data_IF_697579376954
#
_entry.id   IF_697579376954
#
_cell.length_a   1.000
_cell.length_b   1.000
_cell.length_c   1.000
_cell.angle_alpha   90.00
_cell.angle_beta   90.00
_cell.angle_gamma   90.00
#
_symmetry.space_group_name_H-M   'P 1'
#
loop_
_entity.id
_entity.type
_entity.pdbx_description
1 polymer ?
#
# COMPACT_ATOMS: atom_id res chain seq x y z
N UNK A 1 -45.37 38.97 -72.95
CA UNK A 1 -43.62 38.27 -72.71
C UNK A 1 -43.65 38.59 -71.48
N UNK A 2 -42.67 37.48 -71.31
CA UNK A 2 -41.99 36.83 -70.17
C UNK A 2 -42.02 37.78 -68.48
N UNK A 3 -42.60 36.59 -67.15
CA UNK A 3 -42.87 35.65 -66.81
C UNK A 3 -41.19 34.94 -66.98
N UNK A 4 -40.42 35.28 -65.60
CA UNK A 4 -40.18 34.07 -65.35
C UNK A 4 -38.50 34.79 -64.30
N UNK A 5 -38.37 33.87 -63.02
CA UNK A 5 -37.62 34.34 -61.90
C UNK A 5 -38.16 35.62 -60.75
N UNK A 6 -38.59 35.07 -59.77
CA UNK A 6 -38.09 34.01 -58.29
C UNK A 6 -38.91 33.73 -57.91
N UNK A 7 -39.23 32.26 -57.82
CA UNK A 7 -40.01 31.59 -56.67
C UNK A 7 -39.29 30.69 -56.08
N UNK A 8 -38.08 31.61 -54.94
CA UNK A 8 -37.42 30.70 -54.38
C UNK A 8 -37.23 30.73 -53.24
N UNK A 9 -37.81 32.12 -52.50
CA UNK A 9 -37.17 32.34 -51.47
C UNK A 9 -37.99 32.55 -50.30
N UNK A 10 -39.18 31.93 -49.94
CA UNK A 10 -40.03 31.75 -48.95
C UNK A 10 -40.22 30.50 -48.52
N UNK A 11 -39.22 29.13 -48.53
CA UNK A 11 -39.63 28.27 -47.50
C UNK A 11 -37.55 28.14 -47.39
N UNK A 12 -37.40 29.06 -46.59
CA UNK A 12 -35.83 29.14 -45.84
C UNK A 12 -36.09 30.06 -44.90
N UNK A 13 -37.05 29.78 -43.71
CA UNK A 13 -37.13 30.75 -42.81
C UNK A 13 -38.10 29.91 -41.66
N UNK A 14 -38.00 28.71 -41.51
CA UNK A 14 -38.23 27.68 -40.06
C UNK A 14 -37.52 26.61 -40.16
N UNK A 15 -36.06 26.54 -40.15
CA UNK A 15 -35.17 25.68 -39.70
C UNK A 15 -33.85 26.33 -39.55
N UNK A 16 -33.02 26.39 -38.76
CA UNK A 16 -32.16 26.76 -38.03
C UNK A 16 -32.05 28.13 -37.57
N UNK A 17 -32.54 28.66 -36.38
CA UNK A 17 -32.23 29.79 -35.72
C UNK A 17 -31.72 28.87 -34.22
N UNK A 18 -31.03 28.01 -34.43
CA UNK A 18 -30.34 27.27 -33.38
C UNK A 18 -28.65 27.51 -33.28
N UNK A 19 -27.92 28.33 -32.34
CA UNK A 19 -26.71 28.60 -32.35
C UNK A 19 -25.99 27.47 -32.94
N UNK A 20 -24.75 27.28 -33.72
CA UNK A 20 -24.49 25.95 -33.82
C UNK A 20 -23.32 26.33 -32.54
N UNK A 21 -23.10 26.94 -31.68
CA UNK A 21 -22.11 27.10 -30.40
C UNK A 21 -22.82 25.70 -29.86
N UNK A 22 -24.53 25.85 -29.93
CA UNK A 22 -25.31 24.50 -28.64
C UNK A 22 -25.15 23.43 -28.46
N UNK A 23 -24.92 23.06 -30.31
CA UNK A 23 -24.59 21.53 -31.10
C UNK A 23 -22.84 21.39 -30.44
N UNK A 24 -22.20 22.57 -30.28
CA UNK A 24 -20.70 22.42 -29.89
C UNK A 24 -20.59 22.53 -28.15
N UNK A 25 -21.59 23.21 -27.72
CA UNK A 25 -21.07 23.31 -26.03
C UNK A 25 -21.53 22.59 -25.37
N UNK A 26 -20.01 21.30 -25.10
CA UNK A 26 -20.02 20.40 -24.26
C UNK A 26 -19.49 20.86 -23.07
N UNK A 27 -19.35 22.12 -22.42
CA UNK A 27 -19.19 22.51 -21.18
C UNK A 27 -20.39 22.18 -20.43
N UNK A 28 -22.11 21.77 -20.89
CA UNK A 28 -22.75 21.12 -20.02
C UNK A 28 -23.14 19.82 -20.96
N UNK A 29 -22.14 18.97 -20.56
CA UNK A 29 -23.13 17.71 -20.83
C UNK A 29 -23.64 16.82 -19.66
N UNK A 30 -25.13 17.35 -19.58
CA UNK A 30 -25.83 17.07 -18.62
C UNK A 30 -26.43 15.25 -19.18
N UNK A 31 -26.00 14.57 -18.97
CA UNK A 31 -26.73 13.11 -18.86
C UNK A 31 -28.05 13.15 -18.66
N UNK A 32 -29.01 12.89 -19.71
CA UNK A 32 -30.75 12.75 -19.18
C UNK A 32 -30.82 11.86 -17.87
N UNK A 33 -29.75 10.75 -17.96
CA UNK A 33 -30.14 9.34 -16.82
C UNK A 33 -29.23 9.55 -15.91
N UNK A 34 -28.36 10.85 -16.05
CA UNK A 34 -27.76 10.56 -14.38
C UNK A 34 -27.46 12.21 -13.93
N UNK A 35 -28.25 12.61 -13.06
CA UNK A 35 -28.02 13.93 -12.61
C UNK A 35 -27.79 13.45 -11.08
N UNK A 36 -27.01 14.48 -10.17
CA UNK A 36 -26.08 14.03 -8.66
C UNK A 36 -27.24 14.26 -7.59
N UNK A 37 -28.88 14.79 -8.04
CA UNK A 37 -30.23 14.72 -7.35
C UNK A 37 -30.69 12.98 -7.55
N UNK A 38 -30.19 12.28 -8.62
CA UNK A 38 -30.53 10.88 -8.77
C UNK A 38 -29.62 10.06 -8.07
N UNK A 39 -28.57 10.39 -7.21
CA UNK A 39 -27.98 9.59 -6.32
C UNK A 39 -27.88 10.01 -5.13
N UNK A 40 -27.39 11.67 -4.94
CA UNK A 40 -27.57 12.30 -3.37
C UNK A 40 -28.62 12.50 -2.69
N UNK A 41 -29.39 12.37 -1.96
CA UNK A 41 -30.15 12.43 -1.60
C UNK A 41 -31.58 11.39 -1.70
N UNK A 42 -30.98 10.12 -2.31
CA UNK A 42 -32.00 8.99 -1.99
C UNK A 42 -31.53 7.86 -1.00
N UNK A 43 -32.81 7.71 -0.17
CA UNK A 43 -31.73 6.43 0.41
C UNK A 43 -31.11 5.42 0.52
N UNK A 44 -30.04 5.30 1.32
CA UNK A 44 -28.64 4.85 1.34
C UNK A 44 -27.82 5.01 0.33
N UNK A 45 -27.88 6.68 -0.16
CA UNK A 45 -26.80 6.84 -1.01
C UNK A 45 -25.50 6.72 -0.39
N UNK A 46 -25.53 7.14 0.98
CA UNK A 46 -24.15 6.99 1.78
C UNK A 46 -23.06 5.75 1.73
N UNK A 47 -24.19 4.71 1.90
CA UNK A 47 -23.72 3.40 2.12
C UNK A 47 -22.85 3.17 0.86
N UNK A 48 -23.90 3.22 -0.21
CA UNK A 48 -23.83 2.94 -2.17
C UNK A 48 -22.18 3.82 -2.36
N UNK A 49 -22.15 5.54 -1.89
CA UNK A 49 -21.29 5.99 -1.89
C UNK A 49 -19.77 5.52 -1.61
N UNK A 50 -19.86 4.75 -0.07
CA UNK A 50 -19.10 3.83 0.73
C UNK A 50 -18.48 2.58 -0.17
N UNK A 51 -19.81 2.36 -0.17
CA UNK A 51 -18.73 1.01 -1.67
C UNK A 51 -17.90 1.12 -2.76
N UNK A 52 -18.44 2.66 -3.20
CA UNK A 52 -17.44 3.45 -4.25
C UNK A 52 -16.09 3.57 -3.95
N UNK A 53 -15.90 4.37 -2.59
CA UNK A 53 -14.34 4.46 -1.92
C UNK A 53 -13.62 3.69 -1.51
N UNK A 54 -14.43 2.58 -1.45
CA UNK A 54 -13.60 1.16 -0.60
C UNK A 54 -12.90 0.49 -1.80
N UNK A 55 -13.94 0.44 -3.13
CA UNK A 55 -13.19 0.35 -4.40
C UNK A 55 -11.92 1.15 -5.02
N UNK A 56 -12.35 2.44 -4.16
CA UNK A 56 -11.08 3.82 -4.64
C UNK A 56 -10.02 2.98 -4.05
N UNK A 57 -10.07 2.73 -2.82
CA UNK A 57 -9.14 2.27 -2.10
C UNK A 57 -8.35 1.17 -2.74
N UNK A 58 -9.04 -0.06 -3.43
CA UNK A 58 -8.30 -1.24 -4.19
C UNK A 58 -7.37 -0.41 -5.04
N UNK A 59 -8.31 0.28 -6.06
CA UNK A 59 -7.71 1.25 -6.69
C UNK A 59 -5.55 1.42 -6.37
N UNK A 60 -5.91 2.07 -5.27
CA UNK A 60 -5.18 2.94 -4.55
C UNK A 60 -3.73 1.93 -4.15
N UNK A 61 -4.22 0.54 -3.68
CA UNK A 61 -3.09 -0.34 -3.50
C UNK A 61 -2.59 -1.20 -4.48
N UNK A 62 -3.41 -1.06 -5.61
CA UNK A 62 -3.01 -1.73 -6.76
C UNK A 62 -1.45 -0.78 -7.21
N UNK A 63 -1.94 0.24 -7.08
CA UNK A 63 -0.61 1.22 -7.65
C UNK A 63 0.74 1.41 -6.17
N UNK A 64 0.18 1.15 -5.51
CA UNK A 64 1.18 1.66 -4.06
C UNK A 64 1.63 0.36 -3.57
N UNK A 65 0.99 -0.81 -3.55
CA UNK A 65 1.71 -1.84 -3.39
C UNK A 65 3.04 -2.67 -4.48
N UNK A 66 2.18 -2.27 -5.77
CA UNK A 66 3.50 -2.90 -7.04
C UNK A 66 4.87 -2.22 -6.89
N UNK A 67 4.50 -0.36 -6.71
CA UNK A 67 5.54 0.22 -6.84
C UNK A 67 6.61 0.29 -5.41
N UNK A 68 5.82 -0.11 -4.25
CA UNK A 68 6.45 -0.68 -2.68
C UNK A 68 7.43 -1.95 -3.04
N UNK A 69 6.70 -2.46 -3.05
CA UNK A 69 7.56 -3.91 -3.24
C UNK A 69 8.84 -3.60 -4.54
N UNK A 70 8.38 -3.41 -5.59
CA UNK A 70 10.01 -2.92 -6.51
C UNK A 70 10.73 -1.66 -5.74
N UNK A 71 10.21 -1.55 -5.47
CA UNK A 71 11.57 -0.54 -4.50
C UNK A 71 12.02 -1.21 -3.88
N UNK A 72 12.11 -2.12 -2.75
CA UNK A 72 12.35 -2.67 -1.51
C UNK A 72 12.99 -3.93 -1.64
N UNK A 73 13.42 -4.37 -0.52
CA UNK A 73 14.67 -5.61 -0.78
C UNK A 73 13.11 -7.04 -0.21
N UNK A 74 12.56 -7.18 -0.64
CA UNK A 74 11.21 -8.10 -0.75
C UNK A 74 11.52 -8.70 -1.77
N UNK A 75 11.42 -8.53 -3.23
CA UNK A 75 11.45 -9.20 -4.06
C UNK A 75 12.02 -8.99 -5.33
N UNK A 76 12.40 -9.81 -6.30
CA UNK A 76 13.11 -9.17 -7.12
C UNK A 76 12.68 -9.19 -8.88
N UNK A 77 12.70 -7.79 -9.37
CA UNK A 77 11.85 -7.99 -10.69
C UNK A 77 12.77 -8.96 -11.34
N UNK A 78 12.05 -10.14 -11.83
CA UNK A 78 12.77 -10.96 -12.95
C UNK A 78 12.09 -10.60 -14.39
N UNK A 79 11.29 -9.85 -14.90
CA UNK A 79 10.48 -10.21 -15.69
C UNK A 79 10.68 -8.04 -15.84
N UNK A 80 10.24 -7.97 -17.32
CA UNK A 80 9.62 -6.35 -18.22
C UNK A 80 8.05 -6.05 -17.98
N UNK A 81 7.42 -7.03 -17.19
CA UNK A 81 6.09 -6.62 -17.34
C UNK A 81 5.91 -5.26 -16.10
N UNK A 82 6.38 -5.45 -15.29
CA UNK A 82 6.80 -4.20 -14.24
C UNK A 82 7.11 -2.87 -14.75
N UNK A 83 7.39 -1.87 -13.76
CA UNK A 83 8.49 -1.09 -13.53
C UNK A 83 9.94 -1.25 -13.13
N UNK A 84 10.50 -1.42 -14.31
CA UNK A 84 12.19 -1.36 -14.01
C UNK A 84 13.04 -0.79 -13.71
N UNK A 85 12.87 0.86 -14.09
CA UNK A 85 13.30 1.78 -13.35
C UNK A 85 13.21 1.79 -11.46
N UNK A 86 12.15 1.58 -11.09
CA UNK A 86 11.92 1.42 -9.86
C UNK A 86 12.52 0.35 -8.75
N UNK A 87 13.15 -1.35 -9.18
CA UNK A 87 14.18 -1.83 -9.03
C UNK A 87 15.41 -1.15 -8.91
N UNK A 88 15.82 0.06 -9.36
CA UNK A 88 17.06 0.30 -9.35
C UNK A 88 16.44 1.79 -7.98
N UNK A 89 15.37 1.96 -7.59
CA UNK A 89 15.21 3.14 -7.10
C UNK A 89 15.40 4.61 -7.92
N UNK A 90 15.34 4.76 -9.51
CA UNK A 90 15.01 5.11 -10.40
C UNK A 90 13.63 5.96 -10.40
N UNK A 91 13.44 6.87 -9.89
CA UNK A 91 12.11 7.61 -9.42
C UNK A 91 12.19 8.79 -10.57
N UNK A 92 11.03 8.65 -11.56
CA UNK A 92 10.92 9.49 -13.01
C UNK A 92 9.81 10.47 -12.56
N UNK A 93 9.81 11.24 -12.86
CA UNK A 93 8.17 12.27 -12.94
C UNK A 93 7.32 11.85 -14.40
N UNK A 94 7.89 11.72 -15.50
CA UNK A 94 7.45 11.24 -16.38
C UNK A 94 6.72 9.82 -16.56
N UNK A 95 7.05 9.13 -14.92
CA UNK A 95 6.39 7.16 -15.13
C UNK A 95 5.31 8.03 -14.88
N UNK A 96 4.40 6.96 -15.73
CA UNK A 96 2.93 6.43 -15.70
C UNK A 96 2.68 5.96 -14.41
N UNK A 97 3.29 5.22 -13.96
CA UNK A 97 3.28 4.48 -12.40
C UNK A 97 2.94 5.74 -11.20
N UNK A 98 3.59 6.83 -11.37
CA UNK A 98 4.57 7.73 -10.47
C UNK A 98 2.74 8.69 -10.43
N UNK A 99 1.97 9.08 -11.78
CA UNK A 99 1.17 9.57 -11.89
C UNK A 99 0.15 9.17 -10.97
N UNK A 100 -0.04 7.49 -11.53
CA UNK A 100 -1.83 6.39 -11.50
C UNK A 100 -1.55 6.38 -9.49
N UNK A 101 -0.49 6.63 -9.25
CA UNK A 101 -0.58 6.36 -7.87
C UNK A 101 -1.20 7.81 -7.13
N UNK A 102 -0.27 8.99 -7.51
CA UNK A 102 -0.53 10.16 -6.87
C UNK A 102 -2.42 10.23 -7.45
N UNK A 103 -2.73 10.54 -8.35
CA UNK A 103 -4.11 10.33 -8.43
C UNK A 103 -5.02 9.47 -8.03
N UNK A 104 -4.79 8.53 -7.78
CA UNK A 104 -5.82 7.63 -7.30
C UNK A 104 -5.77 7.90 -5.63
N UNK A 105 -4.90 8.37 -4.90
CA UNK A 105 -4.68 8.89 -3.54
C UNK A 105 -5.23 10.18 -3.67
N UNK A 106 -5.38 11.18 -4.44
CA UNK A 106 -5.77 11.97 -4.80
C UNK A 106 -7.44 11.69 -4.66
N UNK A 107 -8.02 10.93 -5.24
CA UNK A 107 -9.31 10.46 -5.90
C UNK A 107 -9.75 9.85 -4.71
N UNK A 108 -9.07 9.07 -4.25
CA UNK A 108 -9.81 8.36 -2.42
C UNK A 108 -9.79 9.37 -1.66
N UNK A 109 -9.15 10.74 -1.21
CA UNK A 109 -9.30 11.73 -0.34
C UNK A 109 -10.57 12.69 -0.95
N UNK A 110 -10.57 12.91 -2.27
CA UNK A 110 -11.82 14.19 -2.46
C UNK A 110 -13.68 12.94 -2.43
N UNK A 111 -13.05 11.56 -3.10
CA UNK A 111 -14.99 10.88 -2.85
C UNK A 111 -15.01 10.50 -1.40
N UNK A 112 -13.98 10.57 -0.73
CA UNK A 112 -14.11 10.40 1.50
C UNK A 112 -14.71 11.71 1.55
N UNK A 113 -14.35 13.37 1.23
CA UNK A 113 -15.08 14.27 1.53
C UNK A 113 -16.02 14.96 1.18
N UNK A 114 -16.32 14.12 -0.36
CA UNK A 114 -17.58 14.45 -1.03
C UNK A 114 -18.98 13.25 -0.64
N UNK A 115 -17.96 12.44 0.31
CA UNK A 115 -19.11 11.62 0.92
C UNK A 115 -19.73 11.91 2.09
N UNK A 116 -18.91 12.76 2.95
CA UNK A 116 -18.59 13.42 4.23
C UNK A 116 -19.37 14.69 4.33
N UNK A 117 -19.28 15.19 3.70
CA UNK A 117 -19.83 16.90 3.26
C UNK A 117 -20.98 16.95 2.32
N UNK A 118 -21.55 16.16 1.42
CA UNK A 118 -22.34 15.84 0.71
C UNK A 118 -23.55 14.66 0.42
N UNK A 119 -23.14 13.74 -0.03
CA UNK A 119 -24.00 12.71 0.38
C UNK A 119 -24.42 12.04 1.52
N UNK A 120 -23.37 12.04 2.49
CA UNK A 120 -24.00 11.59 3.89
C UNK A 120 -25.07 12.28 4.23
N UNK A 121 -24.92 13.48 4.62
CA UNK A 121 -25.91 14.67 4.93
C UNK A 121 -26.80 14.85 3.95
N UNK A 122 -27.06 14.07 2.86
CA UNK A 122 -27.91 14.11 2.08
C UNK A 122 -28.79 13.37 1.86
N UNK A 123 -28.19 11.66 2.87
CA UNK A 123 -28.97 10.51 2.56
C UNK A 123 -29.79 10.51 3.51
N UNK A 124 -30.95 9.98 3.71
CA UNK A 124 -32.11 10.18 5.12
C UNK A 124 -31.76 8.92 5.96
N UNK A 125 -30.84 7.85 5.63
CA UNK A 125 -30.39 7.02 6.34
C UNK A 125 -28.96 7.12 6.67
N UNK A 126 -28.71 8.24 6.65
CA UNK A 126 -27.11 8.00 7.35
C UNK A 126 -26.57 8.11 8.64
N UNK A 127 -25.57 7.16 8.56
CA UNK A 127 -25.83 6.87 10.46
C UNK A 127 -24.15 7.28 10.82
N UNK A 128 -23.78 7.52 12.16
CA UNK A 128 -22.32 7.45 12.42
C UNK A 128 -21.65 6.62 12.59
N UNK A 129 -22.07 5.39 12.44
CA UNK A 129 -20.72 4.32 11.04
C UNK A 129 -20.39 4.90 9.82
N UNK A 130 -21.28 5.32 9.22
CA UNK A 130 -20.75 5.67 7.69
C UNK A 130 -19.98 6.59 7.87
N UNK A 131 -20.50 7.73 8.46
CA UNK A 131 -19.92 9.21 8.68
C UNK A 131 -18.77 8.99 9.49
N UNK A 132 -18.10 7.71 10.25
CA UNK A 132 -16.90 7.55 10.93
C UNK A 132 -15.93 7.37 9.94
N UNK A 133 -16.36 6.49 8.61
CA UNK A 133 -15.81 5.47 7.84
C UNK A 133 -15.54 6.85 7.03
N UNK A 134 -16.50 7.60 6.88
CA UNK A 134 -15.64 8.42 5.29
C UNK A 134 -13.99 9.49 6.28
N UNK A 135 -14.59 9.77 7.68
CA UNK A 135 -13.36 10.64 8.16
C UNK A 135 -12.45 9.71 7.85
N UNK A 136 -12.15 8.38 8.34
CA UNK A 136 -11.59 6.93 8.35
C UNK A 136 -10.75 7.33 7.03
N UNK A 137 -11.72 7.05 6.27
CA UNK A 137 -10.97 6.84 4.79
C UNK A 137 -10.18 8.66 4.15
N UNK A 138 -10.89 9.49 4.60
CA UNK A 138 -10.48 11.07 4.49
C UNK A 138 -8.62 11.09 5.29
N UNK A 139 -8.35 10.58 6.19
CA UNK A 139 -7.98 9.88 7.42
C UNK A 139 -6.42 8.60 6.30
N UNK A 140 -6.87 7.58 5.90
CA UNK A 140 -6.03 7.22 4.80
C UNK A 140 -5.33 7.53 4.31
N UNK A 141 -6.41 8.41 3.34
CA UNK A 141 -5.55 9.04 1.75
C UNK A 141 -4.33 10.05 2.51
N UNK A 142 -4.63 10.48 3.32
CA UNK A 142 -3.21 11.51 4.05
C UNK A 142 -2.28 10.70 4.38
N UNK A 143 -2.39 9.55 5.16
CA UNK A 143 -1.45 8.55 5.60
C UNK A 143 -0.91 8.09 4.65
N UNK A 144 -1.66 7.77 3.61
CA UNK A 144 -0.79 6.94 2.23
C UNK A 144 -0.16 8.27 1.59
N UNK A 145 -0.49 9.07 1.28
CA UNK A 145 0.02 10.49 0.83
C UNK A 145 1.87 10.63 1.40
N UNK A 146 1.76 10.91 2.96
CA UNK A 146 2.84 11.21 4.48
C UNK A 146 3.96 9.91 3.91
N UNK A 147 3.22 8.83 3.99
CA UNK A 147 3.72 7.16 3.40
C UNK A 147 4.76 7.01 2.24
N UNK A 148 4.64 7.74 1.38
CA UNK A 148 4.89 7.35 0.01
C UNK A 148 5.67 8.62 -0.66
N UNK A 149 5.25 10.22 -0.17
CA UNK A 149 5.25 11.34 -0.35
C UNK A 149 5.94 12.15 -0.18
N UNK A 150 7.42 12.78 -0.30
CA UNK A 150 7.61 13.73 0.92
C UNK A 150 6.84 14.99 0.86
N UNK A 151 6.20 15.72 0.02
CA UNK A 151 5.39 16.61 -0.35
C UNK A 151 4.15 16.06 -1.42
N UNK A 152 2.78 16.36 -0.93
CA UNK A 152 1.83 16.26 -1.95
C UNK A 152 0.47 17.54 -1.91
N UNK A 153 0.67 17.96 -3.12
CA UNK A 153 -0.95 19.09 -2.32
C UNK A 153 -2.09 17.88 -2.13
N UNK A 154 -3.03 18.79 -1.10
CA UNK A 154 -4.05 18.39 -0.37
C UNK A 154 -5.29 18.62 -0.81
N UNK A 155 -5.25 19.38 -1.99
CA UNK A 155 -6.39 20.19 -2.99
C UNK A 155 -5.73 20.38 -4.71
N UNK A 156 -7.16 20.45 -5.22
CA UNK A 156 -6.86 20.65 -6.93
C UNK A 156 -5.66 21.90 -7.20
N UNK A 157 -4.81 21.95 -7.58
CA UNK A 157 -3.61 22.94 -8.04
C UNK A 157 -3.45 23.64 -6.76
N UNK A 158 -3.91 23.15 -5.65
CA UNK A 158 -3.00 23.38 -4.11
C UNK A 158 -1.97 23.64 -3.51
N UNK A 159 -1.20 24.53 -2.95
CA UNK A 159 0.19 24.34 -2.47
C UNK A 159 0.13 22.60 -1.76
N UNK A 160 1.80 22.31 -2.75
CA UNK A 160 1.89 20.79 -1.79
C UNK A 160 1.94 20.90 -0.13
N UNK A 161 1.98 20.27 0.49
CA UNK A 161 2.37 20.28 2.15
C UNK A 161 3.58 18.95 2.39
N UNK A 162 4.10 19.11 3.22
CA UNK A 162 5.02 17.87 4.06
C UNK A 162 4.23 17.02 4.00
N UNK A 163 4.91 15.59 4.12
CA UNK A 163 4.65 14.53 4.97
C UNK A 163 3.96 14.47 6.28
N UNK A 164 4.97 15.64 7.18
CA UNK A 164 4.29 15.67 8.19
C UNK A 164 3.44 16.42 8.52
N UNK A 165 2.90 17.30 7.91
CA UNK A 165 1.74 17.90 7.88
C UNK A 165 0.78 16.83 7.29
N UNK A 166 0.68 15.85 6.48
CA UNK A 166 -0.09 14.44 5.79
C UNK A 166 -0.60 14.12 6.94
N UNK A 167 0.44 13.39 7.53
CA UNK A 167 0.91 12.78 9.06
C UNK A 167 -0.22 13.40 10.13
N UNK A 168 -0.05 14.85 10.15
CA UNK A 168 -0.53 15.34 11.31
C UNK A 168 -2.15 15.58 10.98
N UNK A 169 -2.88 15.57 9.45
CA UNK A 169 -3.99 15.57 8.98
C UNK A 169 -4.85 14.24 8.97
N UNK A 170 -3.86 13.01 8.75
CA UNK A 170 -4.34 11.56 8.89
C UNK A 170 -4.78 11.64 10.61
N UNK A 171 -4.14 11.66 11.15
CA UNK A 171 -3.99 11.98 12.79
C UNK A 171 -5.45 12.64 13.24
N UNK A 172 -5.71 14.15 12.64
CA UNK A 172 -7.32 14.65 12.82
C UNK A 172 -8.14 13.96 12.51
N UNK A 173 -8.05 13.58 11.00
CA UNK A 173 -9.49 12.81 10.41
C UNK A 173 -9.58 11.35 11.63
N UNK A 174 -8.53 10.80 11.71
CA UNK A 174 -8.85 9.85 12.76
C UNK A 174 -9.29 9.67 14.04
N UNK A 175 -9.01 11.03 14.71
CA UNK A 175 -9.55 11.53 15.89
C UNK A 175 -10.99 11.80 15.91
N UNK A 176 -11.69 12.18 14.59
CA UNK A 176 -12.75 12.59 14.22
C UNK A 176 -13.61 11.17 14.15
N UNK A 177 -13.02 10.24 13.41
CA UNK A 177 -13.66 8.98 12.99
C UNK A 177 -13.94 7.96 14.38
N UNK A 178 -12.84 8.11 15.40
CA UNK A 178 -12.76 7.70 16.83
C UNK A 178 -13.51 8.17 17.67
N UNK A 179 -14.19 9.59 17.56
CA UNK A 179 -15.05 10.17 18.33
C UNK A 179 -16.29 10.11 18.31
N UNK A 180 -16.34 9.27 16.97
CA UNK A 180 -18.11 8.94 16.28
C UNK A 180 -18.22 7.77 16.19
N UNK A 181 -17.08 6.58 16.05
CA UNK A 181 -17.63 5.54 16.36
C UNK A 181 -15.67 4.85 16.38
N UNK A 182 -15.32 4.22 17.27
CA UNK A 182 -14.55 4.14 17.72
C UNK A 182 -13.90 2.25 16.72
N UNK A 183 -13.47 2.18 16.36
CA UNK A 183 -12.61 0.76 15.57
C UNK A 183 -11.17 0.80 16.23
N UNK A 184 -10.93 -0.62 16.10
CA UNK A 184 -9.14 -0.89 16.08
C UNK A 184 -8.88 -0.45 15.41
N UNK A 185 -8.93 -0.51 14.29
CA UNK A 185 -7.94 0.22 12.84
C UNK A 185 -8.20 1.28 12.78
N UNK A 186 -8.89 2.26 13.60
CA UNK A 186 -8.96 3.96 13.50
C UNK A 186 -7.75 4.17 14.31
N UNK A 187 -7.84 3.14 15.39
CA UNK A 187 -6.67 3.25 16.69
C UNK A 187 -5.28 3.13 15.71
N UNK A 188 -5.23 1.95 15.71
CA UNK A 188 -3.95 1.52 14.48
C UNK A 188 -3.53 2.21 13.73
N UNK A 189 -4.10 2.99 12.39
CA UNK A 189 -4.22 4.08 11.63
C UNK A 189 -3.77 5.45 12.10
N UNK A 190 -4.10 5.43 13.70
CA UNK A 190 -3.98 7.16 13.76
C UNK A 190 -2.43 6.25 14.96
N UNK A 191 -2.20 5.13 15.29
CA UNK A 191 -0.70 4.59 15.89
C UNK A 191 0.36 4.76 14.76
N UNK A 192 -0.22 4.29 13.67
CA UNK A 192 1.10 4.72 12.21
C UNK A 192 1.16 5.85 12.09
N UNK A 193 0.30 7.09 11.99
CA UNK A 193 0.92 8.05 11.93
C UNK A 193 1.43 8.84 13.04
N UNK A 194 1.51 8.37 13.95
CA UNK A 194 2.35 9.12 15.03
C UNK A 194 3.63 8.13 15.73
N UNK A 195 3.70 7.11 14.58
CA UNK A 195 5.18 6.00 14.75
C UNK A 195 6.21 7.09 13.39
N UNK A 196 5.65 6.87 12.40
CA UNK A 196 6.12 7.37 11.65
C UNK A 196 6.53 9.66 11.89
N UNK A 197 5.86 9.86 12.41
CA UNK A 197 5.92 11.09 13.24
C UNK A 197 7.25 11.29 14.66
N UNK A 198 7.57 9.97 14.76
CA UNK A 198 8.49 9.24 15.73
C UNK A 198 7.96 10.05 17.16
N UNK A 199 6.53 9.93 17.47
CA UNK A 199 5.46 10.89 18.52
C UNK A 199 5.20 9.03 19.34
N UNK A 200 6.02 9.06 19.86
CA UNK A 200 6.38 7.65 20.68
C UNK A 200 5.39 7.09 22.00
N UNK A 201 4.77 8.18 22.34
CA UNK A 201 4.15 8.00 23.60
C UNK A 201 2.58 8.38 22.87
N UNK A 202 1.69 9.12 22.27
CA UNK A 202 0.93 9.12 21.78
C UNK A 202 0.49 7.62 20.31
N UNK A 203 1.59 7.07 19.93
CA UNK A 203 1.74 5.82 18.86
C UNK A 203 1.60 4.34 20.27
N UNK A 204 2.12 4.53 21.45
CA UNK A 204 2.28 3.70 22.49
C UNK A 204 0.49 3.58 22.94
N UNK A 205 0.12 5.02 22.81
CA UNK A 205 -1.54 5.13 23.52
C UNK A 205 -2.53 4.58 22.59
N UNK A 206 -2.30 4.73 21.38
CA UNK A 206 -3.23 4.47 20.08
C UNK A 206 -2.82 2.73 19.80
N UNK A 207 -2.10 2.11 20.06
CA UNK A 207 -1.92 0.96 19.71
C UNK A 207 -2.47 -0.34 20.76
N UNK A 208 -2.25 1.16 22.36
CA UNK A 208 -3.12 0.28 23.17
C UNK A 208 -4.49 -0.13 23.21
N UNK A 209 -5.01 0.93 22.76
CA UNK A 209 -5.89 1.27 23.03
C UNK A 209 -6.61 0.75 21.62
N UNK A 210 -6.11 0.34 20.19
CA UNK A 210 -6.63 -0.64 19.48
C UNK A 210 -6.78 -1.99 19.78
N UNK A 211 -5.59 -2.80 20.99
CA UNK A 211 -5.81 -3.56 21.39
C UNK A 211 -6.59 -3.76 22.21
N UNK A 212 -6.94 -2.90 22.92
CA UNK A 212 -8.15 -3.11 24.33
C UNK A 212 -9.48 -3.02 23.24
N UNK A 213 -9.80 -2.94 22.06
CA UNK A 213 -10.92 -3.26 21.22
C UNK A 213 -10.77 -4.91 20.95
N UNK A 214 -9.75 -4.84 20.31
CA UNK A 214 -9.27 -6.49 19.26
C UNK A 214 -8.03 -6.73 19.53
N UNK A 215 -7.78 -7.77 19.83
CA UNK A 215 -6.37 -8.19 19.95
C UNK A 215 -5.91 -8.93 18.71
N UNK A 216 -7.06 -9.10 17.41
CA UNK A 216 -6.61 -9.83 16.62
C UNK A 216 -7.72 -9.63 15.10
N UNK A 217 -7.89 -7.94 15.45
CA UNK A 217 -8.81 -7.30 14.15
C UNK A 217 -7.62 -7.40 13.15
N UNK A 218 -8.35 -7.41 11.54
CA UNK A 218 -7.75 -7.50 10.45
C UNK A 218 -8.51 -6.83 9.56
N UNK A 219 -8.07 -5.40 8.78
CA UNK A 219 -8.73 -4.43 8.16
C UNK A 219 -8.13 -5.20 7.09
N UNK A 220 -8.90 -5.37 5.64
CA UNK A 220 -8.75 -5.97 4.09
C UNK A 220 -8.86 -5.07 2.89
N UNK A 221 -8.49 -4.62 2.09
CA UNK A 221 -8.46 -4.01 0.90
C UNK A 221 -9.30 -5.35 0.27
N UNK A 222 -10.31 -5.15 -0.06
CA UNK A 222 -11.08 -6.24 -1.33
C UNK A 222 -11.29 -6.19 -2.86
N UNK A 223 -11.15 -7.07 -3.60
CA UNK A 223 -11.02 -7.01 -4.72
C UNK A 223 -12.06 -8.17 -5.31
N UNK A 224 -12.73 -7.36 -6.75
CA UNK A 224 -13.52 -8.17 -7.29
C UNK A 224 -13.53 -8.60 -8.37
N UNK A 225 -12.50 -10.36 -8.96
CA UNK A 225 -12.22 -10.00 -10.05
C UNK A 225 -12.84 -10.42 -11.30
N UNK A 226 -14.53 -11.15 -10.63
CA UNK A 226 -15.65 -10.75 -11.92
C UNK A 226 -16.05 -9.28 -12.48
N UNK A 227 -15.69 -8.19 -11.98
CA UNK A 227 -16.39 -7.00 -12.08
C UNK A 227 -15.25 -5.83 -11.73
N UNK A 228 -14.07 -6.14 -11.63
CA UNK A 228 -12.75 -5.10 -11.23
C UNK A 228 -13.11 -4.33 -10.05
N UNK A 229 -12.06 -4.16 -9.30
CA UNK A 229 -10.79 -3.89 -9.58
C UNK A 229 -10.20 -5.46 -9.56
N UNK A 230 -9.14 -6.60 -10.35
CA UNK A 230 -8.86 -7.18 -9.44
C UNK A 230 -7.03 -7.01 -9.42
N UNK A 231 -6.92 -7.79 -8.40
CA UNK A 231 -5.60 -7.80 -7.38
C UNK A 231 -4.43 -8.14 -8.37
N UNK A 232 -3.83 -6.93 -8.99
CA UNK A 232 -2.34 -7.07 -10.21
C UNK A 232 -1.26 -7.41 -9.07
N UNK A 233 -1.13 -7.36 -7.77
CA UNK A 233 0.41 -8.14 -7.29
C UNK A 233 0.04 -9.93 -7.41
N UNK A 234 -1.51 -10.16 -7.64
CA UNK A 234 -1.19 -11.90 -7.71
C UNK A 234 -1.29 -12.15 -8.94
N UNK A 235 -1.68 -11.32 -9.77
CA UNK A 235 -1.05 -11.56 -11.21
C UNK A 235 0.92 -11.45 -11.18
N UNK A 236 1.30 -10.96 -10.49
CA UNK A 236 2.63 -10.69 -10.81
C UNK A 236 3.25 -12.01 -9.61
N UNK A 237 3.01 -12.34 -8.64
CA UNK A 237 3.01 -13.73 -7.46
C UNK A 237 3.01 -14.52 -8.10
N UNK A 238 1.60 -14.87 -8.64
CA UNK A 238 1.26 -16.67 -8.92
C UNK A 238 0.51 -16.34 -9.79
N UNK A 239 -0.46 -16.21 -10.76
CA UNK A 239 -1.20 -16.23 -11.88
C UNK A 239 -0.46 -16.41 -13.37
N UNK A 240 0.85 -16.33 -13.39
CA UNK A 240 1.37 -16.28 -14.47
C UNK A 240 2.23 -18.13 -14.87
N UNK A 241 1.44 -19.02 -14.42
CA UNK A 241 1.43 -20.59 -14.27
C UNK A 241 3.03 -21.14 -13.98
N UNK A 242 3.90 -20.77 -14.86
CA UNK A 242 5.04 -21.38 -14.96
C UNK A 242 6.27 -20.45 -14.30
N UNK A 243 5.75 -19.14 -14.14
CA UNK A 243 6.86 -18.40 -13.80
C UNK A 243 6.35 -17.21 -13.34
N UNK A 244 6.87 -16.36 -12.02
CA UNK A 244 5.91 -15.12 -11.51
C UNK A 244 7.27 -13.77 -11.89
N UNK A 245 6.69 -12.89 -12.03
CA UNK A 245 7.26 -11.61 -12.42
C UNK A 245 8.15 -11.18 -11.62
N UNK A 246 7.69 -11.14 -9.78
CA UNK A 246 8.38 -11.18 -8.82
C UNK A 246 9.00 -11.91 -8.14
N UNK A 247 10.34 -12.29 -8.17
CA UNK A 247 10.55 -13.63 -7.24
C UNK A 247 11.45 -12.88 -5.98
N UNK A 248 10.80 -13.62 -4.53
CA UNK A 248 11.07 -12.91 -3.16
C UNK A 248 12.58 -13.49 -3.21
N UNK A 249 13.34 -12.78 -2.18
CA UNK A 249 14.37 -13.38 -1.82
C UNK A 249 14.25 -14.49 -0.98
N UNK A 250 15.80 -15.00 -0.81
CA UNK A 250 15.43 -16.50 -0.29
C UNK A 250 15.41 -16.07 1.40
N UNK A 251 15.36 -15.20 1.91
CA UNK A 251 15.16 -14.93 3.40
C UNK A 251 13.44 -15.04 3.96
N UNK A 252 13.20 -14.53 2.53
CA UNK A 252 11.47 -14.57 2.54
C UNK A 252 10.40 -15.71 1.82
N UNK A 253 10.94 -16.67 0.95
CA UNK A 253 10.47 -17.52 0.10
C UNK A 253 9.78 -18.15 0.93
N UNK A 254 9.69 -18.66 2.21
CA UNK A 254 8.27 -19.06 2.95
C UNK A 254 7.05 -18.50 3.01
N UNK A 255 7.18 -17.16 2.85
CA UNK A 255 5.66 -16.74 2.55
C UNK A 255 5.37 -16.23 1.66
N UNK A 256 6.02 -15.99 0.44
CA UNK A 256 5.61 -15.88 -1.01
C UNK A 256 4.53 -17.53 -1.59
N UNK A 257 3.89 -17.30 -2.18
CA UNK A 257 3.39 -16.36 -2.91
C UNK A 257 2.48 -16.07 -1.52
N UNK A 258 2.23 -14.41 -1.44
CA UNK A 258 1.21 -14.07 -0.21
C UNK A 258 -0.15 -14.16 -0.68
N UNK A 259 -0.25 -13.48 -2.15
CA UNK A 259 -1.45 -13.24 -2.84
C UNK A 259 -0.94 -14.39 -3.77
N UNK A 260 -2.53 -15.27 -4.21
CA UNK A 260 -2.95 -16.88 -4.64
C UNK A 260 -4.15 -17.01 -4.78
N UNK A 261 -4.54 -17.74 -5.79
CA UNK A 261 -6.19 -18.14 -6.05
C UNK A 261 -7.22 -18.04 -5.29
N UNK A 262 -8.01 -17.47 -5.02
CA UNK A 262 -9.08 -17.70 -4.27
C UNK A 262 -9.94 -18.53 -4.95
N UNK A 263 -10.90 -17.99 -5.75
CA UNK A 263 -11.64 -17.98 -6.52
C UNK A 263 -12.36 -17.08 -7.81
N UNK A 264 -13.33 -17.71 -8.95
CA UNK A 264 -13.65 -16.62 -9.93
C UNK A 264 -14.03 -15.64 -9.90
N UNK A 265 -14.24 -15.10 -8.68
CA UNK A 265 -15.43 -14.01 -8.51
C UNK A 265 -14.41 -13.10 -7.25
N UNK A 266 -13.54 -13.52 -6.94
CA UNK A 266 -12.59 -12.57 -6.01
C UNK A 266 -11.23 -13.06 -5.80
N UNK A 267 -10.49 -11.97 -5.68
CA UNK A 267 -9.09 -12.47 -5.12
C UNK A 267 -8.62 -12.04 -3.95
N UNK A 268 -7.27 -12.89 -3.70
CA UNK A 268 -6.44 -12.33 -2.41
C UNK A 268 -6.46 -11.14 -2.03
N UNK A 269 -7.60 -10.73 -1.07
CA UNK A 269 -7.28 -9.63 -0.56
C UNK A 269 -6.00 -9.20 0.30
N UNK A 270 -6.08 -7.80 0.21
CA UNK A 270 -4.70 -6.73 1.04
C UNK A 270 -5.03 -6.62 2.23
N UNK A 271 -4.37 -7.15 3.25
CA UNK A 271 -4.03 -7.03 4.55
C UNK A 271 -3.50 -5.37 4.66
N UNK A 272 -4.19 -4.31 5.77
CA UNK A 272 -3.51 -3.00 5.39
C UNK A 272 -3.74 -2.63 6.82
N UNK A 273 -3.97 -3.34 7.48
CA UNK A 273 -4.16 -2.68 9.35
C UNK A 273 -4.48 -3.82 10.06
N UNK A 274 -3.60 -4.36 10.55
CA UNK A 274 -3.78 -5.44 11.36
C UNK A 274 -3.20 -5.62 12.91
N UNK A 275 -3.81 -6.32 13.34
CA UNK A 275 -3.04 -6.19 15.09
C UNK A 275 -1.64 -6.23 15.46
N UNK A 276 -0.99 -6.87 14.07
CA UNK A 276 0.62 -7.49 14.23
C UNK A 276 1.10 -6.34 14.13
N UNK A 277 0.44 -4.88 13.85
CA UNK A 277 1.82 -3.62 14.19
C UNK A 277 1.38 -3.19 15.14
N UNK A 278 0.16 -3.35 16.12
CA UNK A 278 0.19 -2.69 17.51
C UNK A 278 1.47 -3.08 18.00
N UNK A 279 1.36 -4.81 18.10
CA UNK A 279 2.69 -5.06 18.82
C UNK A 279 3.94 -5.08 18.67
N UNK A 280 4.32 -5.03 17.45
CA UNK A 280 5.61 -4.22 16.74
C UNK A 280 5.86 -2.91 17.13
N UNK A 281 4.82 -2.00 17.12
CA UNK A 281 5.35 -0.67 17.89
C UNK A 281 5.26 -0.87 19.18
N UNK A 282 4.21 -1.37 19.66
CA UNK A 282 4.69 -1.45 21.48
C UNK A 282 5.76 -2.20 21.44
N UNK A 283 6.48 -3.19 20.95
CA UNK A 283 7.80 -3.75 21.49
C UNK A 283 9.17 -2.99 20.88
N UNK A 284 8.87 -2.33 19.60
CA UNK A 284 10.02 -0.89 19.64
C UNK A 284 9.66 0.04 20.80
N UNK A 285 8.69 0.34 21.09
CA UNK A 285 8.58 1.23 22.23
C UNK A 285 9.45 1.15 23.64
N UNK A 286 9.49 -0.46 23.90
CA UNK A 286 10.25 -1.11 24.97
C UNK A 286 11.26 -1.00 24.74
N UNK A 287 11.56 -1.55 23.24
CA UNK A 287 13.59 -1.55 22.97
C UNK A 287 13.76 -0.27 23.20
N UNK A 288 13.37 1.03 22.97
CA UNK A 288 13.94 2.43 22.92
C UNK A 288 13.98 2.89 24.45
N UNK A 289 13.11 2.18 25.29
CA UNK A 289 12.98 2.46 26.68
C UNK A 289 14.10 1.39 27.79
N UNK A 290 14.53 1.14 27.03
CA UNK A 290 15.29 -0.51 27.69
C UNK A 290 15.09 -1.32 28.33
N UNK A 291 13.25 -1.83 27.83
CA UNK A 291 12.49 -2.53 28.72
C UNK A 291 12.22 -3.94 28.00
N UNK A 292 12.84 -4.48 28.14
CA UNK A 292 13.52 -6.21 27.34
C UNK A 292 12.21 -6.72 27.56
N UNK A 293 11.65 -6.99 29.04
CA UNK A 293 10.80 -8.10 29.06
C UNK A 293 9.33 -7.40 28.30
N UNK A 294 9.04 -6.21 28.64
CA UNK A 294 7.85 -5.66 27.62
C UNK A 294 8.29 -6.09 26.38
N UNK A 295 9.04 -5.96 25.61
CA UNK A 295 9.90 -6.37 23.94
C UNK A 295 9.27 -7.86 24.05
N UNK A 296 9.49 -8.48 24.28
CA UNK A 296 9.16 -9.98 24.49
C UNK A 296 8.13 -10.20 24.61
N UNK A 297 7.39 -9.77 26.29
CA UNK A 297 6.34 -9.94 26.11
C UNK A 297 5.17 -9.58 24.68
N UNK A 298 5.42 -8.48 24.10
CA UNK A 298 4.68 -8.04 22.82
C UNK A 298 5.06 -8.71 21.61
N UNK A 299 6.14 -9.38 21.51
CA UNK A 299 6.58 -10.11 20.33
C UNK A 299 6.04 -11.53 20.87
N UNK A 300 5.54 -12.16 22.26
CA UNK A 300 5.28 -13.46 22.28
C UNK A 300 3.58 -13.57 21.71
N UNK A 301 3.17 -12.27 22.09
CA UNK A 301 1.57 -12.13 21.81
C UNK A 301 1.33 -11.67 20.42
N UNK A 302 2.46 -11.40 19.74
CA UNK A 302 2.44 -11.28 18.36
C UNK A 302 2.40 -12.97 17.82
N UNK A 303 3.92 -13.85 18.31
CA UNK A 303 3.57 -15.19 17.54
C UNK A 303 2.28 -15.87 17.88
N UNK A 304 2.23 -15.20 19.04
CA UNK A 304 1.08 -16.84 19.07
C UNK A 304 -0.50 -16.24 18.55
N UNK A 305 -0.84 -14.79 17.66
CA UNK A 305 -1.24 -13.88 17.07
C UNK A 305 -1.36 -14.69 15.21
N UNK A 306 -0.13 -14.94 15.49
CA UNK A 306 0.43 -15.09 13.88
C UNK A 306 0.11 -16.34 13.78
N UNK A 307 0.14 -17.58 14.86
CA UNK A 307 -0.37 -19.22 14.86
C UNK A 307 -1.95 -18.93 14.72
N UNK A 308 -2.66 -18.33 15.00
CA UNK A 308 -4.07 -17.99 14.47
C UNK A 308 -4.68 -17.76 13.09
N UNK A 309 -3.02 -17.26 12.77
CA UNK A 309 -3.44 -16.77 11.11
C UNK A 309 -3.90 -17.79 10.11
N UNK A 310 -4.38 -17.56 8.68
CA UNK A 310 -4.82 -18.03 7.78
C UNK A 310 -3.67 -18.84 7.36
N UNK A 311 -3.35 -20.10 6.72
CA UNK A 311 -2.54 -20.60 6.18
C UNK A 311 -2.81 -21.66 4.90
N UNK A 312 -2.75 -20.83 3.50
CA UNK A 312 -3.14 -21.34 2.33
C UNK A 312 -2.18 -22.08 1.74
N UNK A 313 -3.06 -23.69 1.40
CA UNK A 313 -1.93 -24.98 0.88
C UNK A 313 -2.75 -24.41 -0.63
N UNK A 314 -1.60 -24.52 -1.59
CA UNK A 314 -1.52 -24.05 -2.89
C UNK A 314 -0.57 -24.85 -3.34
N UNK A 315 -0.92 -25.61 -4.82
CA UNK A 315 -0.27 -26.88 -5.47
C UNK A 315 1.12 -25.72 -6.59
N UNK A 316 2.22 -25.56 -6.10
CA UNK A 316 3.50 -24.94 -6.67
C UNK A 316 4.34 -25.65 -7.58
N UNK A 317 3.74 -27.01 -7.66
CA UNK A 317 4.48 -27.43 -8.24
C UNK A 317 5.22 -27.34 -9.71
N UNK A 318 3.95 -26.61 -10.83
CA UNK A 318 4.43 -25.77 -11.93
C UNK A 318 5.16 -24.89 -12.31
N UNK A 319 5.00 -24.19 -11.17
CA UNK A 319 6.00 -23.10 -10.95
C UNK A 319 7.75 -23.17 -10.90
N UNK A 320 8.65 -22.29 -11.91
CA UNK A 320 9.62 -22.08 -11.90
C UNK A 320 9.85 -20.53 -11.66
N UNK A 321 11.04 -20.64 -10.57
CA UNK A 321 11.79 -19.69 -9.85
C UNK A 321 12.50 -18.55 -10.96
N UNK A 322 13.07 -19.03 -12.02
CA UNK A 322 13.42 -18.34 -13.05
C UNK A 322 13.07 -18.61 -14.59
N UNK A 323 12.70 -18.24 -15.14
CA UNK A 323 12.78 -18.67 -16.76
C UNK A 323 14.11 -18.20 -17.56
N UNK A 324 14.78 -17.37 -16.88
CA UNK A 324 16.11 -16.40 -18.19
C UNK A 324 17.06 -17.36 -17.40
N UNK A 325 16.87 -18.01 -16.28
CA UNK A 325 18.09 -19.03 -15.70
C UNK A 325 17.83 -19.86 -14.74
N UNK A 326 17.16 -21.00 -15.28
CA UNK A 326 16.31 -22.04 -14.64
C UNK A 326 17.42 -22.94 -13.61
N UNK A 327 16.99 -22.81 -12.61
CA UNK A 327 18.00 -23.21 -11.04
C UNK A 327 18.65 -22.35 -10.69
N UNK A 328 18.78 -21.23 -11.13
CA UNK A 328 19.35 -19.69 -10.47
C UNK A 328 18.58 -19.84 -9.33
N UNK A 329 17.70 -20.36 -8.77
CA UNK A 329 17.25 -19.67 -7.67
C UNK A 329 16.38 -21.09 -6.41
N UNK A 330 17.07 -20.73 -5.37
CA UNK A 330 16.92 -22.42 -3.96
C UNK A 330 15.60 -21.88 -4.03
N UNK A 331 14.51 -23.26 -4.21
CA UNK A 331 13.47 -24.29 -4.65
C UNK A 331 13.52 -25.17 -3.60
N UNK A 332 13.95 -25.68 -2.65
CA UNK A 332 14.50 -26.79 -2.39
C UNK A 332 14.53 -26.49 -0.24
N UNK A 333 13.41 -27.51 0.42
CA UNK A 333 13.25 -27.23 1.69
C UNK A 333 14.76 -27.20 2.63
N UNK A 334 15.81 -28.15 2.03
CA UNK A 334 16.96 -28.52 2.05
C UNK A 334 18.37 -27.15 2.61
N UNK A 335 17.74 -26.03 1.93
CA UNK A 335 18.57 -25.04 1.25
C UNK A 335 18.78 -24.25 2.63
N UNK A 336 19.90 -23.96 3.16
CA UNK A 336 20.35 -22.83 4.08
C UNK A 336 20.73 -21.79 3.92
N UNK A 337 19.61 -20.55 3.93
CA UNK A 337 19.94 -19.39 3.88
C UNK A 337 20.84 -18.69 4.95
N UNK A 338 21.92 -17.74 4.77
CA UNK A 338 22.70 -16.45 5.59
C UNK A 338 23.05 -17.62 7.17
N UNK A 339 22.78 -18.75 6.98
CA UNK A 339 22.75 -19.76 7.81
C UNK A 339 21.98 -20.43 8.60
N UNK A 340 20.59 -20.21 8.40
CA UNK A 340 19.34 -20.34 8.85
C UNK A 340 18.61 -21.00 7.75
N UNK A 341 17.75 -21.97 8.21
CA UNK A 341 17.06 -22.89 7.90
C UNK A 341 15.56 -22.97 7.60
N UNK A 342 14.89 -23.62 6.97
CA UNK A 342 13.53 -23.86 7.06
C UNK A 342 12.65 -22.52 6.12
N UNK A 343 13.66 -21.06 5.29
CA UNK A 343 13.29 -20.42 4.76
C UNK A 343 13.01 -20.55 3.56
N UNK A 344 13.30 -21.47 2.81
CA UNK A 344 13.10 -22.13 1.45
C UNK A 344 11.90 -22.99 1.39
N UNK A 345 10.91 -23.30 0.90
CA UNK A 345 10.10 -24.23 0.51
C UNK A 345 10.31 -25.23 -0.55
N UNK A 346 9.81 -26.42 -0.71
CA UNK A 346 10.16 -27.67 -1.49
C UNK A 346 8.79 -26.94 -2.83
N UNK A 347 8.99 -26.53 -3.61
CA UNK A 347 8.08 -25.93 -4.43
C UNK A 347 7.89 -27.16 -5.62
N UNK A 348 8.87 -27.50 -5.89
CA UNK A 348 8.27 -28.99 -6.87
C UNK A 348 7.77 -30.19 -6.61
N UNK A 349 7.64 -30.16 -4.99
CA UNK A 349 7.33 -31.54 -4.22
C UNK A 349 5.63 -31.51 -4.28
N UNK A 350 4.89 -30.62 -4.72
CA UNK A 350 3.40 -30.32 -4.94
C UNK A 350 2.58 -29.22 -3.80
N UNK A 351 1.81 -29.28 -2.93
CA UNK A 351 1.09 -28.72 -2.31
C UNK A 351 2.11 -27.53 -1.26
N UNK A 352 2.18 -26.93 -1.16
CA UNK A 352 2.90 -25.85 0.04
C UNK A 352 1.72 -25.36 0.75
N UNK A 353 2.15 -25.22 1.96
CA UNK A 353 1.75 -24.33 3.03
C UNK A 353 2.05 -22.82 3.15
N UNK A 354 1.71 -21.39 3.16
CA UNK A 354 1.77 -20.30 2.55
C UNK A 354 0.90 -19.01 3.85
N UNK A 355 1.84 -18.59 4.40
CA UNK A 355 0.79 -17.85 5.38
C UNK A 355 -0.04 -16.61 4.58
N UNK A 356 -1.11 -16.50 4.27
CA UNK A 356 -1.84 -15.64 3.78
C UNK A 356 -2.41 -14.07 3.95
N UNK A 357 -2.24 -14.21 5.64
CA UNK A 357 -1.95 -12.89 6.34
C UNK A 357 -0.97 -12.34 7.28
N UNK A 358 -0.32 -13.07 8.07
CA UNK A 358 0.47 -13.10 8.60
C UNK A 358 1.82 -13.96 8.57
N UNK A 359 3.05 -14.48 8.01
CA UNK A 359 3.72 -15.17 8.89
C UNK A 359 5.22 -14.72 9.25
N UNK A 360 6.14 -15.67 9.96
CA UNK A 360 7.42 -15.03 10.09
C UNK A 360 8.26 -16.17 10.80
N UNK A 361 9.20 -16.69 11.11
CA UNK A 361 10.34 -17.21 10.88
C UNK A 361 10.69 -16.70 12.79
N UNK A 362 10.31 -15.89 13.52
CA UNK A 362 10.67 -15.78 14.46
C UNK A 362 10.27 -16.64 15.62
N UNK A 363 11.09 -16.99 16.17
CA UNK A 363 10.67 -18.51 17.42
C UNK A 363 10.11 -17.47 18.72
N UNK A 364 9.80 -18.63 19.28
CA UNK A 364 9.66 -18.62 21.19
C UNK A 364 11.03 -18.23 22.03
N UNK A 365 12.50 -19.06 21.42
CA UNK A 365 13.71 -18.99 21.25
C UNK A 365 14.53 -18.00 20.96
N UNK A 366 13.83 -17.12 19.79
CA UNK A 366 14.83 -16.26 19.52
C UNK A 366 14.25 -15.15 20.70
N UNK A 367 13.02 -15.10 21.01
CA UNK A 367 12.56 -14.24 21.60
C UNK A 367 13.07 -14.03 22.85
N UNK A 368 13.20 -15.37 23.66
CA UNK A 368 14.16 -15.55 24.96
C UNK A 368 15.10 -15.23 24.73
N UNK A 369 16.26 -15.15 23.81
CA UNK A 369 17.23 -14.93 23.41
C UNK A 369 17.71 -13.29 23.06
N UNK A 370 16.66 -12.93 22.98
CA UNK A 370 16.46 -11.32 22.63
C UNK A 370 17.32 -10.40 23.51
N UNK A 371 18.09 -9.38 23.40
CA UNK A 371 18.30 -8.28 24.11
C UNK A 371 17.70 -6.88 23.76
N UNK A 372 18.38 -6.39 24.92
CA UNK A 372 17.84 -4.79 24.29
C UNK A 372 19.26 -4.17 23.76
N UNK A 373 19.48 -4.47 22.44
CA UNK A 373 20.82 -3.97 21.82
C UNK A 373 20.05 -3.99 20.36
N UNK A 374 21.16 -3.75 19.50
CA UNK A 374 20.96 -3.59 17.96
C UNK A 374 20.74 -4.86 17.01
N UNK A 375 21.21 -6.12 17.83
CA UNK A 375 20.61 -7.13 17.09
C UNK A 375 19.31 -7.78 17.70
N UNK A 376 19.15 -6.99 18.98
CA UNK A 376 16.88 -7.61 19.20
C UNK A 376 16.46 -6.35 18.43
N UNK A 377 17.03 -5.21 18.19
CA UNK A 377 16.24 -3.86 16.99
C UNK A 377 16.36 -4.93 15.76
N UNK A 378 17.31 -5.76 14.74
CA UNK A 378 17.42 -5.99 13.76
C UNK A 378 16.68 -6.91 13.31
N UNK A 379 16.26 -8.11 15.09
CA UNK A 379 15.39 -8.79 14.80
C UNK A 379 14.11 -8.40 14.77
N UNK A 380 13.79 -7.27 15.21
CA UNK A 380 12.71 -6.74 15.17
C UNK A 380 12.04 -6.21 13.85
N UNK A 381 13.35 -6.15 13.59
CA UNK A 381 13.01 -5.17 11.77
C UNK A 381 12.92 -6.11 10.99
N UNK A 382 13.38 -7.42 11.33
CA UNK A 382 13.43 -8.62 10.88
C UNK A 382 11.59 -9.40 10.14
N UNK A 383 11.10 -9.20 11.83
CA UNK A 383 10.14 -9.87 12.00
C UNK A 383 8.83 -8.90 11.33
N UNK A 384 9.27 -7.23 11.18
CA UNK A 384 8.26 -6.51 10.17
C UNK A 384 8.66 -6.48 9.01
N UNK A 385 9.56 -6.97 8.42
CA UNK A 385 9.68 -6.99 7.13
C UNK A 385 8.78 -8.42 6.64
N UNK A 386 9.06 -9.53 7.69
CA UNK A 386 8.64 -10.73 7.08
C UNK A 386 6.61 -10.46 7.29
N UNK A 387 6.26 -10.51 8.45
CA UNK A 387 4.82 -10.39 8.59
C UNK A 387 3.74 -8.91 7.40
N UNK A 388 5.07 -8.02 7.26
CA UNK A 388 4.12 -6.84 5.78
C UNK A 388 4.58 -6.87 5.03
N UNK A 389 5.51 -8.31 4.52
CA UNK A 389 5.85 -8.71 3.22
C UNK A 389 4.45 -8.76 2.27
N UNK A 390 4.94 -8.06 0.98
CA UNK A 390 3.33 -7.73 0.11
C UNK A 390 3.16 -6.65 0.71
N UNK A 391 3.20 -6.51 1.63
CA UNK A 391 1.40 -4.95 1.79
C UNK A 391 2.21 -3.40 1.89
N UNK A 392 3.81 -3.39 1.31
CA UNK A 392 3.73 -1.86 0.84
C UNK A 392 4.75 -1.32 1.99
N UNK A 393 4.68 -1.66 3.28
CA UNK A 393 5.37 -1.22 4.40
C UNK A 393 6.91 -1.07 4.14
N UNK A 394 7.46 -1.68 3.26
CA UNK A 394 8.84 -2.06 3.31
C UNK A 394 9.72 -0.69 2.65
N UNK A 395 9.26 -0.33 1.67
CA UNK A 395 9.65 1.10 1.06
C UNK A 395 9.17 2.10 2.13
N UNK A 396 8.49 2.28 2.90
CA UNK A 396 8.34 3.42 3.56
C UNK A 396 9.64 3.06 4.92
N UNK A 397 9.39 2.07 5.57
CA UNK A 397 10.50 1.37 6.48
C UNK A 397 11.78 1.83 5.92
N UNK A 398 11.85 1.81 4.45
CA UNK A 398 13.31 2.31 4.00
C UNK A 398 13.50 4.10 3.82
N UNK A 399 12.57 4.50 4.39
CA UNK A 399 12.61 5.63 4.23
C UNK A 399 12.42 6.65 2.62
N UNK A 400 11.99 5.82 1.79
CA UNK A 400 12.16 6.08 0.75
C UNK A 400 10.48 7.29 0.30
N UNK A 401 10.74 7.82 -0.45
CA UNK A 401 9.99 8.97 -0.87
C UNK A 401 9.93 8.84 -2.19
N UNK A 402 8.76 8.79 -3.03
CA UNK A 402 7.68 9.09 -4.63
C UNK A 402 8.26 9.99 -4.97
N UNK A 403 8.20 10.16 -6.25
CA UNK A 403 7.93 11.73 -6.99
C UNK A 403 6.62 12.26 -7.21
N UNK A 404 6.40 13.56 -7.34
CA UNK A 404 5.17 14.58 -7.65
C UNK A 404 5.26 14.06 -9.20
N UNK A 405 3.82 13.80 -10.01
CA UNK A 405 3.90 13.56 -11.38
C UNK A 405 4.45 14.72 -12.23
N UNK A 406 4.47 14.71 -13.72
CA UNK A 406 4.61 15.69 -14.38
C UNK A 406 3.52 16.54 -14.83
N UNK A 407 2.53 15.64 -14.76
CA UNK A 407 1.02 16.66 -15.29
C UNK A 407 1.14 17.42 -13.83
N UNK A 408 0.87 17.03 -12.56
CA UNK A 408 0.87 18.07 -11.40
C UNK A 408 2.30 19.08 -11.75
N UNK A 409 2.66 19.46 -12.50
CA UNK A 409 3.93 20.36 -12.37
C UNK A 409 3.47 20.90 -13.74
N UNK A 410 2.80 20.40 -14.65
CA UNK A 410 2.41 21.63 -15.87
C UNK A 410 1.28 22.08 -15.52
N UNK A 411 0.39 21.68 -14.75
CA UNK A 411 -0.69 21.65 -13.99
C UNK A 411 -1.10 23.02 -13.02
N UNK A 412 -0.11 22.90 -12.25
CA UNK A 412 -0.39 23.33 -10.72
C UNK A 412 0.81 24.69 -10.30
N UNK A 413 0.40 26.23 -10.02
CA UNK A 413 1.32 26.96 -10.60
C UNK A 413 2.31 26.85 -9.20
N UNK A 414 2.18 26.48 -8.39
CA UNK A 414 2.43 26.20 -6.75
C UNK A 414 3.65 24.86 -7.09
N UNK A 415 3.99 24.41 -7.97
CA UNK A 415 5.02 22.83 -8.26
C UNK A 415 5.96 23.37 -9.61
N UNK A 416 7.75 23.33 -9.52
CA UNK A 416 8.00 23.38 -10.49
C UNK A 416 9.30 22.10 -10.42
N UNK A 417 9.59 21.59 -11.23
CA UNK A 417 10.85 21.03 -11.54
C UNK A 417 12.36 20.99 -10.46
N UNK A 418 12.42 20.39 -9.78
CA UNK A 418 13.53 20.19 -8.36
C UNK A 418 12.69 20.84 -7.54
N UNK A 419 11.72 21.62 -7.50
CA UNK A 419 10.81 21.77 -5.88
C UNK A 419 11.02 20.20 -5.15
N UNK A 420 10.68 20.63 -3.67
CA UNK A 420 10.34 19.32 -2.73
C UNK A 420 9.22 18.72 -3.27
N UNK A 421 9.56 17.03 -3.20
CA UNK A 421 8.61 15.70 -4.01
C UNK A 421 8.50 16.02 -5.39
N UNK A 422 9.32 16.87 -6.31
CA UNK A 422 9.93 16.42 -7.54
C UNK A 422 11.32 15.74 -7.88
N UNK A 423 11.61 15.71 -6.63
CA UNK A 423 12.79 14.84 -6.21
C UNK A 423 12.68 13.65 -5.44
N UNK A 424 13.15 12.32 -5.97
CA UNK A 424 12.70 11.28 -5.20
C UNK A 424 13.92 11.34 -3.90
N UNK A 425 13.21 11.03 -2.54
CA UNK A 425 13.60 10.87 -1.38
C UNK A 425 14.78 9.72 -1.53
N UNK A 426 15.74 9.46 -1.10
CA UNK A 426 16.47 7.85 -1.28
C UNK A 426 17.85 8.40 -0.07
N UNK A 427 17.56 8.04 1.48
CA UNK A 427 18.53 7.88 2.30
C UNK A 427 19.56 7.67 1.91
N UNK A 428 20.98 8.17 2.38
CA UNK A 428 21.83 8.07 1.70
C UNK A 428 22.66 7.08 1.50
N UNK A 429 22.46 6.39 3.23
CA UNK A 429 22.83 4.61 3.29
C UNK A 429 22.00 3.47 2.24
N UNK A 430 20.91 3.96 1.95
CA UNK A 430 20.22 3.53 1.26
C UNK A 430 20.83 3.57 -0.58
N UNK A 431 20.90 4.33 -0.88
CA UNK A 431 21.12 4.74 -2.19
C UNK A 431 22.81 4.33 -2.27
N UNK A 432 23.63 4.25 -0.86
CA UNK A 432 24.70 3.56 -1.16
C UNK A 432 24.86 2.47 -1.78
N UNK A 433 23.40 1.38 -1.70
CA UNK A 433 23.55 -0.31 -1.30
C UNK A 433 22.40 -0.89 -2.66
N UNK A 434 22.30 0.36 -3.69
CA UNK A 434 20.96 -0.13 -4.13
C UNK A 434 21.54 -1.58 -4.98
N UNK A 435 22.50 -1.43 -5.73
CA UNK A 435 22.75 -2.14 -6.59
C UNK A 435 22.61 -3.60 -6.11
N UNK A 436 22.58 -3.73 -4.57
CA UNK A 436 22.84 -4.81 -3.76
C UNK A 436 21.75 -4.87 -2.95
N UNK A 437 20.64 -4.36 -2.88
CA UNK A 437 19.32 -4.76 -2.18
C UNK A 437 18.85 -5.93 -2.78
N UNK A 438 18.86 -6.27 -3.76
CA UNK A 438 17.93 -7.72 -4.44
C UNK A 438 19.12 -8.88 -4.61
N UNK A 439 20.59 -8.48 -4.31
CA UNK A 439 21.52 -9.18 -4.98
C UNK A 439 21.53 -10.68 -3.88
N UNK A 440 21.86 -12.12 -4.65
CA UNK A 440 22.04 -13.25 -3.98
C UNK A 440 23.34 -13.99 -4.61
N UNK A 441 23.25 -14.68 -4.01
CA UNK A 441 24.30 -15.80 -4.55
C UNK A 441 23.59 -17.39 -4.34
N UNK A 442 23.48 -18.02 -5.29
CA UNK A 442 23.14 -19.55 -4.76
C UNK A 442 24.08 -20.44 -5.17
N UNK A 443 24.59 -21.28 -4.02
CA UNK A 443 25.32 -22.64 -4.58
C UNK A 443 24.34 -23.93 -4.26
N UNK A 444 23.88 -24.15 -5.56
CA UNK A 444 23.28 -25.49 -5.74
C UNK A 444 23.82 -26.98 -5.41
N UNK A 445 25.14 -26.69 -5.14
CA UNK A 445 25.74 -28.04 -4.78
C UNK A 445 25.92 -28.25 -3.63
N UNK A 446 25.95 -27.11 -2.80
CA UNK A 446 26.40 -26.85 -1.48
C UNK A 446 25.02 -26.70 -0.66
N UNK A 447 23.90 -26.68 -1.35
CA UNK A 447 22.39 -26.30 -0.70
C UNK A 447 22.49 -25.13 0.10
N UNK A 448 22.83 -23.87 -0.35
CA UNK A 448 23.58 -22.85 0.65
C UNK A 448 22.98 -21.55 -0.39
N UNK A 449 22.18 -20.46 -0.29
CA UNK A 449 22.14 -18.91 -0.65
C UNK A 449 22.54 -17.78 0.65
N UNK A 450 22.62 -17.03 -0.21
CA UNK A 450 22.99 -15.97 0.74
C UNK A 450 22.84 -14.52 0.08
N UNK A 451 22.02 -13.57 0.71
CA UNK A 451 21.76 -12.06 0.37
C UNK A 451 23.47 -11.72 0.50
N UNK A 452 23.76 -10.76 -0.33
CA UNK A 452 24.59 -9.65 -0.62
C UNK A 452 24.93 -8.42 0.96
N UNK A 453 23.19 -7.77 0.97
CA UNK A 453 23.30 -7.12 2.35
C UNK A 453 21.81 -7.73 3.02
N UNK A 454 22.47 -7.48 4.42
CA UNK A 454 21.09 -7.90 5.30
C UNK A 454 20.88 -6.38 5.67
N UNK A 455 19.83 -5.82 5.34
CA UNK A 455 18.89 -4.26 5.14
C UNK A 455 18.54 -4.05 6.32
N UNK A 456 18.25 -4.94 7.05
CA UNK A 456 17.92 -4.72 8.52
C UNK A 456 18.83 -3.93 9.44
N UNK A 457 19.87 -5.07 9.66
CA UNK A 457 21.37 -4.91 9.99
C UNK A 457 21.61 -2.83 9.51
N UNK A 458 21.64 -2.47 8.37
CA UNK A 458 21.99 -1.09 7.54
C UNK A 458 20.90 -0.48 8.49
N UNK A 459 19.44 -0.17 8.63
CA UNK A 459 18.77 0.18 9.03
C UNK A 459 18.96 0.44 10.19
N UNK A 460 19.22 -0.63 11.16
CA UNK A 460 19.64 -0.22 12.92
C UNK A 460 20.78 0.20 12.62
N UNK A 461 22.15 0.18 12.26
CA UNK A 461 23.13 0.54 12.14
C UNK A 461 23.03 1.74 11.89
N UNK A 462 22.13 2.60 11.35
CA UNK A 462 21.37 4.18 11.01
C UNK A 462 20.44 4.82 11.56
N UNK A 463 20.18 4.20 12.85
CA UNK A 463 19.05 4.29 13.72
C UNK A 463 18.59 5.97 14.02
N UNK A 464 19.80 6.67 14.25
CA UNK A 464 19.73 7.62 14.81
C UNK A 464 19.41 8.33 13.57
N UNK A 465 19.31 8.41 12.15
CA UNK A 465 18.34 9.41 10.98
C UNK A 465 17.51 9.21 11.72
N UNK A 466 16.79 10.93 11.09
CA UNK A 466 15.37 10.93 11.63
C UNK A 466 14.51 10.11 9.94
N UNK A 467 15.22 9.54 9.00
CA UNK A 467 14.55 8.92 8.28
C UNK A 467 13.63 7.45 8.53
N UNK A 468 14.61 7.07 9.34
CA UNK A 468 14.00 5.48 9.83
C UNK A 468 14.62 5.03 11.24
N UNK A 469 13.44 3.73 11.67
CA UNK A 469 13.70 3.61 12.94
C UNK A 469 13.05 4.61 14.18
N UNK A 470 11.92 4.93 13.93
CA UNK A 470 11.44 5.58 14.08
C UNK A 470 11.59 6.46 15.86
N UNK A 471 11.63 5.51 17.04
CA UNK A 471 11.61 5.83 18.45
C UNK A 471 13.37 5.59 18.57
N UNK A 472 13.85 5.58 18.18
CA UNK A 472 15.42 5.68 18.25
C UNK A 472 16.40 6.80 18.57
#
# INVERSE_FOLDING_TARGET
MKKLIIFSLAMIAFGCTGDFGDVTNFKEVQNPNLSEASVVGQPNSASIWLSGVERQLALVFQETLILAELGADNYVNTQTFFNQFLDGLDMQITDPDMRDTQRDIQRLRELALFGKETVGPGDPNYDAETEAEFNYFEGISYLISAMYFSTLPQEPVGVPITSAEHYQNAITAFDVAIGINAKPEYHLAKARANYYLGNKSEAVSAANAALALSTDFDRTVKFDESNGPSNTFEDALYERATFDDLQPLPTLDFLDPKYSFLDPNEDAPVHYMKAEEAYLILAEAALSDNDINAARTNLTALLDLIATREVRTIDDSIEQRSQVAEGSRPDNADVVVNGRTGLVLDRQSGDVDIPSVSGTSLTAADIAAMNDDDAGLSLLYRTRQEVFIAEGLRLVDMGVKLVIDENEILLNPNVNEGDPGTVGVIPSFISAVVADLDAITYDAEAGTATTAIDLNDILVANKSSNEVVPFE
#
